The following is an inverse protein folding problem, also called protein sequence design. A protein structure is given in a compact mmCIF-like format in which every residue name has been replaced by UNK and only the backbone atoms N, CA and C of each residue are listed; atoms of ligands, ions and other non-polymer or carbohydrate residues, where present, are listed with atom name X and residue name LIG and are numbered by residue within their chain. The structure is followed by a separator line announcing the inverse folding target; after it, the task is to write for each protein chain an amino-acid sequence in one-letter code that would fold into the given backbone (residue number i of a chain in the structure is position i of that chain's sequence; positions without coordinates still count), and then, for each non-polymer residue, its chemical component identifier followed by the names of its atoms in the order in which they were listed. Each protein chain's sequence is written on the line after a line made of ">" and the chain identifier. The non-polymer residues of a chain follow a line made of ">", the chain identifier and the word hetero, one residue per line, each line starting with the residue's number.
data_IF_544884576792
#
_entry.id   IF_544884576792
#
_cell.length_a   1.000
_cell.length_b   1.000
_cell.length_c   1.000
_cell.angle_alpha   90.00
_cell.angle_beta   90.00
_cell.angle_gamma   90.00
#
_symmetry.space_group_name_H-M   'P 1'
#
loop_
_entity.id
_entity.type
_entity.pdbx_description
1 polymer ?
#
# COMPACT_ATOMS: atom_id res chain seq x y z
N UNK A 1 15.35 0.19 -21.61
CA UNK A 1 14.51 0.78 -21.49
C UNK A 1 13.72 0.04 -20.42
N UNK A 2 13.06 1.17 -19.48
CA UNK A 2 12.81 1.03 -18.29
C UNK A 2 11.45 0.24 -18.18
N UNK A 3 11.09 -0.74 -17.75
CA UNK A 3 9.93 -1.70 -17.81
C UNK A 3 8.51 -0.43 -17.08
N UNK A 4 7.75 -0.17 -17.82
CA UNK A 4 6.78 1.04 -17.78
C UNK A 4 5.85 1.02 -17.10
N UNK A 5 6.08 -0.68 -16.38
CA UNK A 5 4.32 -1.48 -15.60
C UNK A 5 4.83 -0.80 -14.25
N UNK A 6 5.98 -1.19 -13.52
CA UNK A 6 6.50 -0.75 -12.40
C UNK A 6 6.67 0.78 -11.62
N UNK A 7 6.96 1.43 -12.47
CA UNK A 7 6.82 2.70 -12.45
C UNK A 7 5.29 3.53 -12.85
N UNK A 8 4.45 3.01 -13.34
CA UNK A 8 3.28 2.98 -13.24
C UNK A 8 2.26 2.53 -12.02
N UNK A 9 3.18 1.61 -11.15
CA UNK A 9 2.17 0.50 -10.20
C UNK A 9 2.47 1.93 -9.08
N UNK A 10 3.99 2.72 -9.15
CA UNK A 10 4.48 2.98 -8.28
C UNK A 10 3.64 4.56 -8.07
N UNK A 11 3.32 4.75 -9.17
CA UNK A 11 2.61 6.41 -9.44
C UNK A 11 1.32 5.97 -9.19
N UNK A 12 0.63 4.91 -9.38
CA UNK A 12 -0.98 4.60 -8.78
C UNK A 12 -0.73 4.32 -6.86
N UNK A 13 0.03 4.19 -6.47
CA UNK A 13 0.17 4.04 -5.03
C UNK A 13 0.72 5.35 -4.54
N UNK A 14 1.32 6.49 -5.32
CA UNK A 14 1.82 7.50 -4.70
C UNK A 14 0.03 8.41 -4.93
N UNK A 15 -0.42 8.18 -5.59
CA UNK A 15 -2.01 8.85 -6.29
C UNK A 15 -2.94 8.66 -5.02
N UNK A 16 -2.85 7.08 -4.75
CA UNK A 16 -3.37 6.63 -3.73
C UNK A 16 -3.55 6.99 -2.36
N UNK A 17 -2.18 6.78 -1.85
CA UNK A 17 -1.46 7.88 -0.65
C UNK A 17 -1.77 9.09 -0.76
N UNK A 18 -1.80 10.26 -1.45
CA UNK A 18 -2.39 11.32 -2.07
C UNK A 18 -3.52 11.63 -1.72
N UNK A 19 -4.68 10.85 -2.13
CA UNK A 19 -5.76 11.27 -1.97
C UNK A 19 -6.14 10.57 -0.65
N UNK A 20 -5.64 9.39 -0.19
CA UNK A 20 -6.18 9.31 1.23
C UNK A 20 -4.93 10.48 2.38
N UNK A 21 -3.84 11.42 1.95
CA UNK A 21 -3.31 11.83 2.99
C UNK A 21 -4.45 13.25 2.63
N UNK A 22 -4.93 13.97 2.09
CA UNK A 22 -5.91 14.86 1.67
C UNK A 22 -7.23 14.56 2.46
N UNK A 23 -7.90 13.48 2.42
CA UNK A 23 -8.89 12.80 3.08
C UNK A 23 -8.52 12.51 4.52
N UNK A 24 -7.32 12.30 4.99
CA UNK A 24 -7.44 12.01 6.68
C UNK A 24 -7.09 13.71 7.41
N UNK A 25 -6.69 14.55 6.15
CA UNK A 25 -6.52 16.05 6.95
C UNK A 25 -8.08 16.81 6.14
N UNK A 26 -8.90 15.76 5.64
CA UNK A 26 -10.13 16.71 5.55
C UNK A 26 -10.72 16.41 6.99
N UNK A 27 -11.80 17.24 7.53
CA UNK A 27 -12.62 17.42 8.43
C UNK A 27 -13.44 16.06 8.54
N UNK A 28 -13.85 15.53 7.40
CA UNK A 28 -14.41 14.31 7.63
C UNK A 28 -13.64 12.94 7.75
N UNK A 29 -12.58 13.36 8.20
CA UNK A 29 -11.44 12.03 9.04
C UNK A 29 -12.32 11.77 10.37
N UNK A 30 -12.75 12.69 10.85
CA UNK A 30 -13.18 13.11 12.56
C UNK A 30 -11.98 12.34 13.55
N UNK A 31 -10.81 12.29 12.98
CA UNK A 31 -9.43 12.16 13.68
C UNK A 31 -8.64 13.13 14.59
N UNK A 32 -8.52 12.50 15.59
CA UNK A 32 -7.85 13.55 16.54
C UNK A 32 -6.50 13.65 16.13
N UNK A 33 -5.83 15.01 16.18
CA UNK A 33 -4.79 15.37 15.15
C UNK A 33 -3.43 14.49 15.82
N UNK A 34 -3.24 13.90 16.92
CA UNK A 34 -1.76 12.94 17.45
C UNK A 34 -2.26 11.36 16.38
N UNK A 35 -3.74 10.89 16.43
CA UNK A 35 -4.24 10.00 15.53
C UNK A 35 -4.17 10.25 14.06
N UNK A 36 -4.33 10.95 13.44
CA UNK A 36 -3.80 11.38 12.54
C UNK A 36 -2.72 11.66 11.95
N UNK A 37 -1.50 11.91 12.81
CA UNK A 37 -0.16 12.26 12.33
C UNK A 37 0.68 10.45 12.60
N UNK A 38 -0.01 10.03 13.28
CA UNK A 38 0.07 8.82 13.78
C UNK A 38 0.19 7.75 12.47
N UNK A 39 -1.62 8.16 11.74
CA UNK A 39 -2.07 7.14 10.70
C UNK A 39 -0.95 7.51 9.23
N UNK A 40 -1.18 8.90 8.91
CA UNK A 40 -0.11 9.17 8.12
C UNK A 40 1.31 8.86 8.15
N UNK A 41 2.14 9.14 9.37
CA UNK A 41 3.14 8.44 9.31
C UNK A 41 3.36 6.77 9.32
N UNK A 42 2.50 5.90 9.80
CA UNK A 42 2.54 4.73 9.40
C UNK A 42 2.21 4.55 7.99
N UNK A 43 1.72 4.84 7.04
CA UNK A 43 1.04 4.30 6.01
C UNK A 43 2.30 5.19 5.09
N UNK A 44 3.40 6.22 5.28
CA UNK A 44 4.16 6.38 4.55
C UNK A 44 5.21 5.54 4.76
N UNK A 45 5.25 5.06 5.95
CA UNK A 45 6.62 4.34 6.20
C UNK A 45 6.20 2.62 5.73
N UNK A 46 4.87 2.29 5.66
CA UNK A 46 4.82 0.93 4.78
C UNK A 46 4.96 1.34 3.18
N UNK A 47 4.52 2.44 2.95
CA UNK A 47 4.39 2.89 1.53
C UNK A 47 6.16 2.67 0.80
N UNK A 48 7.12 3.36 2.27
CA UNK A 48 8.44 3.31 1.52
C UNK A 48 9.09 1.85 1.29
N UNK A 49 8.84 1.53 2.45
CA UNK A 49 9.17 -0.12 2.27
C UNK A 49 8.89 -0.87 1.09
N UNK A 50 7.72 -0.20 0.39
CA UNK A 50 6.77 -1.60 -0.33
C UNK A 50 7.74 -0.83 -2.03
N UNK A 51 7.99 0.25 -1.78
CA UNK A 51 9.07 0.91 -3.02
C UNK A 51 10.45 0.22 -3.11
N UNK A 52 11.00 0.49 -1.71
CA UNK A 52 12.08 -0.22 -1.74
C UNK A 52 12.00 -1.42 -2.26
N UNK A 53 11.35 -2.61 -2.04
CA UNK A 53 10.90 -3.76 -2.45
C UNK A 53 10.77 -3.58 -3.84
N UNK A 54 10.72 -2.67 -4.55
CA UNK A 54 10.40 -2.63 -5.79
C UNK A 54 11.47 -1.88 -6.91
N UNK A 55 12.53 -1.39 -5.96
CA UNK A 55 13.09 -0.26 -6.98
C UNK A 55 15.07 -1.28 -6.07
N UNK A 56 14.35 -1.65 -5.66
CA UNK A 56 16.37 -2.41 -4.41
C UNK A 56 17.35 -3.09 -5.27
N UNK A 57 16.78 -3.47 -6.46
CA UNK A 57 17.23 -4.41 -7.38
C UNK A 57 16.88 -4.22 -8.95
N UNK A 58 17.81 -4.02 -9.79
CA UNK A 58 17.24 -4.05 -11.52
C UNK A 58 17.49 -5.37 -12.17
N UNK A 59 16.40 -6.11 -12.03
CA UNK A 59 16.63 -7.47 -13.17
C UNK A 59 15.59 -7.38 -13.91
N UNK A 60 16.41 -8.06 -15.12
CA UNK A 60 16.05 -8.01 -16.28
C UNK A 60 14.75 -9.40 -16.78
N UNK A 61 14.66 -9.99 -15.79
CA UNK A 61 13.59 -11.30 -15.75
C UNK A 61 11.98 -11.01 -15.47
N UNK A 62 11.65 -11.06 -16.36
CA UNK A 62 9.73 -10.58 -15.95
C UNK A 62 8.80 -11.46 -14.86
N UNK A 63 9.62 -12.93 -14.51
CA UNK A 63 9.16 -13.67 -13.51
C UNK A 63 9.66 -13.19 -12.07
N UNK A 64 11.04 -12.70 -12.00
CA UNK A 64 11.51 -11.87 -10.74
C UNK A 64 10.91 -10.66 -10.41
N UNK A 65 10.26 -9.74 -11.33
CA UNK A 65 9.09 -8.89 -11.21
C UNK A 65 7.89 -9.64 -10.96
N UNK A 66 7.47 -10.44 -11.60
CA UNK A 66 6.25 -10.53 -10.70
C UNK A 66 6.36 -11.49 -9.23
N UNK A 67 7.00 -11.62 -8.86
CA UNK A 67 7.21 -12.43 -7.22
C UNK A 67 7.66 -11.21 -6.61
N UNK A 68 8.69 -10.36 -7.30
CA UNK A 68 8.91 -8.71 -6.17
C UNK A 68 7.23 -7.95 -6.20
N UNK A 69 6.75 -8.00 -6.75
CA UNK A 69 5.60 -7.59 -6.95
C UNK A 69 4.48 -8.37 -5.67
N UNK A 70 4.70 -9.72 -5.78
CA UNK A 70 4.16 -10.42 -4.58
C UNK A 70 4.54 -10.26 -3.51
N UNK A 71 6.12 -10.23 -3.28
CA UNK A 71 6.36 -9.75 -1.72
C UNK A 71 5.79 -8.39 -1.66
N UNK A 72 6.01 -7.25 -2.22
CA UNK A 72 5.81 -6.30 -1.83
C UNK A 72 3.72 -6.07 -1.57
N UNK A 73 3.22 -6.60 -2.28
CA UNK A 73 1.91 -7.10 -1.56
C UNK A 73 1.85 -7.58 -0.37
N UNK A 74 2.07 -8.77 -0.29
CA UNK A 74 2.74 -9.50 1.32
C UNK A 74 3.11 -8.61 2.33
N UNK A 75 4.26 -7.98 1.96
CA UNK A 75 4.67 -7.08 3.36
C UNK A 75 3.81 -5.91 3.51
N UNK A 76 3.48 -5.35 2.70
CA UNK A 76 2.17 -3.70 2.84
C UNK A 76 1.25 -4.70 3.48
N UNK A 77 0.23 -5.75 3.06
CA UNK A 77 -0.36 -6.48 4.09
C UNK A 77 -0.25 -6.72 5.61
N UNK A 78 0.95 -7.27 5.30
CA UNK A 78 1.23 -7.53 6.94
C UNK A 78 1.65 -6.84 7.35
N UNK A 79 2.09 -5.25 7.03
CA UNK A 79 2.79 -4.46 7.81
C UNK A 79 1.05 -3.72 8.28
N UNK A 80 0.24 -3.45 7.47
CA UNK A 80 -1.46 -2.81 8.04
C UNK A 80 -1.70 -3.32 8.75
N UNK A 81 -2.06 -5.41 8.70
CA UNK A 81 -2.47 -6.29 9.63
C UNK A 81 -1.53 -5.90 11.05
N UNK A 82 -0.56 -5.80 10.86
CA UNK A 82 0.37 -5.83 12.48
C UNK A 82 0.22 -4.59 12.82
N UNK A 83 -0.11 -3.05 12.33
CA UNK A 83 -0.58 -2.17 12.85
C UNK A 83 -1.70 -1.85 13.17
N UNK A 84 -2.96 -2.18 12.42
CA UNK A 84 -3.79 -2.54 13.39
C UNK A 84 -4.41 -3.34 14.55
N UNK A 85 -3.72 -4.28 14.35
CA UNK A 85 -3.52 -5.80 15.57
C UNK A 85 -2.64 -5.10 16.56
N UNK A 86 -1.85 -4.41 16.69
CA UNK A 86 -1.26 -3.51 17.76
C UNK A 86 -1.94 -2.41 18.40
N UNK A 87 -2.84 -1.43 17.17
CA UNK A 87 -3.91 -0.54 17.78
C UNK A 87 -4.70 -1.20 18.58
N UNK A 88 -5.19 -2.09 18.16
CA UNK A 88 -6.49 -3.03 19.01
C UNK A 88 -5.67 -3.01 20.32
N UNK A 89 -4.86 -4.17 20.31
CA UNK A 89 -4.57 -4.23 21.61
C UNK A 89 -3.43 -2.96 22.61
N UNK A 90 -3.46 -2.06 21.85
CA UNK A 90 -2.98 -0.71 22.94
C UNK A 90 -4.18 -0.01 23.22
N UNK A 91 -5.73 -0.36 23.06
CA UNK A 91 -6.74 0.33 23.43
C UNK A 91 -7.00 1.58 22.35
N UNK A 92 -6.25 1.77 20.89
CA UNK A 92 -6.37 3.00 20.21
C UNK A 92 -7.80 2.94 20.04
N UNK A 93 -8.19 4.50 19.53
CA UNK A 93 -9.78 4.79 18.78
C UNK A 93 -9.79 4.03 17.81
N UNK A 94 -10.96 3.32 18.33
CA UNK A 94 -11.56 2.28 16.46
C UNK A 94 -11.83 2.74 15.39
N UNK A 95 -11.89 4.32 15.87
CA UNK A 95 -11.91 5.42 14.14
C UNK A 95 -9.91 5.44 13.41
N UNK A 96 -9.17 5.17 14.35
CA UNK A 96 -7.93 5.26 13.56
C UNK A 96 -7.77 3.15 13.14
N UNK A 97 -8.17 2.84 14.06
CA UNK A 97 -8.24 1.56 13.34
C UNK A 97 -8.79 1.26 11.75
N UNK A 98 -9.91 1.56 12.33
CA UNK A 98 -11.01 1.82 10.87
C UNK A 98 -10.47 2.69 10.03
N UNK A 99 -10.14 3.64 9.87
CA UNK A 99 -9.30 4.77 9.04
C UNK A 99 -7.98 3.47 8.58
N UNK A 100 -6.97 2.92 9.13
CA UNK A 100 -6.31 2.11 8.59
C UNK A 100 -6.40 1.31 7.76
N UNK A 101 -7.31 0.52 8.24
CA UNK A 101 -7.92 -0.80 7.51
C UNK A 101 -8.86 -0.41 6.66
N UNK A 102 -9.60 1.07 6.16
CA UNK A 102 -9.77 0.99 4.99
C UNK A 102 -8.87 1.39 3.83
N UNK A 103 -7.84 1.96 4.52
CA UNK A 103 -6.43 2.36 3.85
C UNK A 103 -6.43 1.13 2.97
N UNK A 104 -6.02 0.11 3.67
CA UNK A 104 -5.41 -1.35 3.67
C UNK A 104 -6.49 -1.72 2.28
N UNK A 105 -7.64 -1.82 2.78
CA UNK A 105 -8.68 -2.54 1.73
C UNK A 105 -8.79 -2.23 0.84
N UNK A 106 -8.47 -0.99 0.33
CA UNK A 106 -8.10 -0.15 -0.96
C UNK A 106 -6.97 -0.27 -1.69
N UNK A 107 -6.33 -0.44 -1.27
CA UNK A 107 -4.82 -0.82 -1.87
C UNK A 107 -4.82 -2.21 -1.86
N UNK A 108 -5.19 -3.19 -1.43
CA UNK A 108 -5.29 -4.22 -1.71
C UNK A 108 -6.19 -4.81 -2.78
N UNK A 109 -7.40 -3.86 -2.44
CA UNK A 109 -8.38 -4.76 -4.16
C UNK A 109 -7.53 -4.00 -5.21
N UNK A 110 -6.86 -2.63 -5.59
CA UNK A 110 -5.70 -2.19 -6.79
C UNK A 110 -4.91 -2.76 -7.02
N UNK A 111 -4.66 -3.52 -5.82
CA UNK A 111 -3.31 -4.99 -6.20
C UNK A 111 -3.82 -5.43 -6.20
N UNK A 112 -4.66 -6.33 -5.98
CA UNK A 112 -5.57 -7.57 -6.64
C UNK A 112 -5.37 -7.32 -8.34
N UNK A 113 -6.12 -5.90 -8.49
CA UNK A 113 -6.91 -6.08 -9.77
C UNK A 113 -5.62 -5.79 -10.75
N UNK A 114 -4.47 -5.18 -10.13
CA UNK A 114 -3.31 -5.06 -11.45
C UNK A 114 -2.71 -6.36 -11.70
N UNK A 115 -2.37 -7.33 -10.33
CA UNK A 115 -1.99 -8.47 -10.58
C UNK A 115 -2.65 -9.33 -11.41
N UNK A 116 -3.96 -9.59 -11.71
CA UNK A 116 -4.93 -10.49 -12.43
C UNK A 116 -5.12 -9.98 -13.88
N UNK A 117 -4.46 -8.66 -14.10
CA UNK A 117 -4.51 -8.10 -15.41
C UNK A 117 -3.04 -8.25 -15.77
N UNK A 118 -1.97 -8.77 -14.93
CA UNK A 118 -0.91 -8.90 -15.57
C UNK A 118 -0.79 -10.09 -15.66
N UNK A 119 -1.54 -11.41 -14.72
CA UNK A 119 -1.69 -12.32 -15.27
C UNK A 119 -2.18 -12.82 -16.77
N UNK A 120 -3.41 -12.45 -16.40
CA UNK A 120 -3.76 -12.33 -17.52
C UNK A 120 -3.33 -11.77 -19.13
N UNK A 121 -2.33 -11.13 -18.96
CA UNK A 121 -1.72 -10.35 -20.41
C UNK A 121 -0.34 -11.39 -20.53
N UNK A 122 -0.08 -12.45 -19.30
CA UNK A 122 1.22 -12.98 -19.34
C UNK A 122 0.46 -14.27 -20.21
N UNK A 123 -0.65 -14.82 -20.34
CA UNK A 123 -1.13 -16.15 -20.43
C UNK A 123 -1.95 -15.63 -21.97
N UNK A 124 -1.49 -14.37 -23.14
CA UNK A 124 -1.49 -14.66 -24.06
C UNK A 124 0.05 -14.74 -24.94
N UNK A 125 0.71 -15.83 -24.51
CA UNK A 125 2.02 -16.40 -25.38
C UNK A 125 1.52 -17.47 -25.72
#
# INVERSE_FOLDING_TARGET
>A
MMNNSAFRLGAIYLSIFGIFYLFTLSNWSSLASSDMFFCIGTSAFIEFVGLLILYAKKNVDPQADTFRLLIMMTVRLLSFLTVCLALIYTNQSENLVLHLLGLAMTLIFVQTVFMVRRLKTTDEF
#
